data_IF_240860087207
#
_entry.id   IF_240860087207
#
_cell.length_a   1.000
_cell.length_b   1.000
_cell.length_c   1.000
_cell.angle_alpha   90.00
_cell.angle_beta   90.00
_cell.angle_gamma   90.00
#
_symmetry.space_group_name_H-M   'P 1'
#
loop_
_entity.id
_entity.type
_entity.pdbx_description
1 polymer ?
#
# COMPACT_ATOMS: atom_id res chain seq x y z
N UNK A 1 11.26 61.53 -31.95
CA UNK A 1 9.70 62.09 -32.05
C UNK A 1 8.68 61.27 -33.02
N UNK A 2 8.23 60.83 -32.22
CA UNK A 2 7.43 61.17 -31.01
C UNK A 2 6.38 60.16 -30.75
N UNK A 3 6.12 59.33 -29.54
CA UNK A 3 4.93 59.06 -28.59
C UNK A 3 3.82 58.50 -28.72
N UNK A 4 3.77 57.67 -28.21
CA UNK A 4 2.25 57.39 -27.30
C UNK A 4 0.78 56.48 -27.95
N UNK A 5 0.93 55.41 -27.21
CA UNK A 5 0.03 54.40 -26.12
C UNK A 5 -1.39 55.28 -26.75
N UNK A 6 -2.34 53.70 -26.80
CA UNK A 6 -3.15 53.21 -25.59
C UNK A 6 -3.63 51.38 -26.02
N UNK A 7 -3.64 50.59 -25.32
CA UNK A 7 -4.03 50.14 -23.99
C UNK A 7 -5.26 48.85 -24.21
N UNK A 8 -5.03 47.87 -23.89
CA UNK A 8 -5.84 46.95 -22.70
C UNK A 8 -5.05 45.82 -22.56
N UNK A 9 -4.69 45.78 -21.27
CA UNK A 9 -5.01 45.02 -19.55
C UNK A 9 -5.03 43.19 -20.11
N UNK A 10 -4.06 42.85 -19.64
CA UNK A 10 -3.53 41.71 -19.09
C UNK A 10 -4.81 41.54 -18.28
N UNK A 11 -5.02 40.13 -17.82
CA UNK A 11 -5.89 39.64 -16.98
C UNK A 11 -5.13 38.58 -17.23
N UNK A 12 -4.36 38.36 -16.18
CA UNK A 12 -3.93 36.60 -15.38
C UNK A 12 -4.95 35.95 -15.07
N UNK A 13 -5.33 35.01 -15.92
CA UNK A 13 -5.67 33.78 -15.43
C UNK A 13 -4.46 32.45 -14.66
N UNK A 14 -4.28 32.64 -13.68
CA UNK A 14 -3.18 31.50 -13.04
C UNK A 14 -4.56 30.55 -12.90
N UNK A 15 -4.10 29.81 -13.28
CA UNK A 15 -4.48 28.14 -13.38
C UNK A 15 -4.11 27.77 -12.35
N UNK A 16 -4.47 27.34 -10.86
CA UNK A 16 -3.88 26.65 -9.93
C UNK A 16 -3.31 25.26 -10.54
N UNK A 17 -1.78 25.18 -10.23
CA UNK A 17 -1.04 24.07 -10.90
C UNK A 17 -1.53 23.41 -9.15
N UNK A 18 -2.19 22.16 -9.37
CA UNK A 18 -2.47 20.88 -8.82
C UNK A 18 -1.25 20.55 -8.61
N UNK A 19 -0.11 20.46 -7.64
CA UNK A 19 0.90 19.31 -7.47
C UNK A 19 0.23 18.45 -7.61
N UNK A 20 0.24 17.44 -8.90
CA UNK A 20 0.16 16.53 -9.25
C UNK A 20 1.02 15.78 -8.38
N UNK A 21 1.24 15.56 -7.33
CA UNK A 21 1.52 14.11 -7.00
C UNK A 21 1.62 12.91 -7.69
N UNK A 22 2.46 12.19 -8.48
CA UNK A 22 2.41 11.13 -8.88
C UNK A 22 3.06 9.92 -7.26
N UNK A 23 2.29 10.31 -6.40
CA UNK A 23 2.55 9.05 -5.70
C UNK A 23 1.90 7.81 -6.71
N UNK A 24 3.00 7.43 -7.31
CA UNK A 24 3.66 5.98 -7.86
C UNK A 24 2.77 5.02 -7.07
N UNK A 25 1.41 4.40 -5.89
CA UNK A 25 0.59 3.73 -5.85
C UNK A 25 1.48 2.32 -7.19
N UNK A 26 2.36 2.10 -7.24
CA UNK A 26 2.52 0.96 -8.40
C UNK A 26 1.62 0.18 -7.89
N UNK A 27 0.31 -0.34 -8.98
CA UNK A 27 -0.27 -1.32 -9.15
C UNK A 27 0.90 -2.33 -8.67
N UNK A 28 0.14 -2.92 -7.29
CA UNK A 28 1.10 -4.03 -7.20
C UNK A 28 0.28 -5.35 -7.15
N UNK A 29 1.01 -5.78 -8.26
CA UNK A 29 0.04 -7.22 -8.25
C UNK A 29 -0.31 -7.92 -7.30
N UNK A 30 -1.59 -8.17 -7.37
CA UNK A 30 -2.27 -9.28 -6.28
C UNK A 30 -2.92 -10.91 -7.09
N UNK A 31 -1.63 -11.73 -6.66
CA UNK A 31 -1.80 -12.78 -7.23
C UNK A 31 -2.90 -13.70 -5.58
N UNK A 32 -3.86 -14.22 -6.49
CA UNK A 32 -4.89 -15.06 -5.81
C UNK A 32 -5.08 -16.40 -6.15
N UNK A 33 -5.14 -17.09 -4.49
CA UNK A 33 -4.94 -18.74 -5.17
C UNK A 33 -6.35 -18.70 -4.30
N UNK A 34 -7.24 -20.05 -5.09
CA UNK A 34 -8.53 -20.15 -4.93
C UNK A 34 -8.63 -21.73 -3.77
N UNK A 35 -9.30 -21.55 -2.92
CA UNK A 35 -9.45 -23.02 -1.59
C UNK A 35 -8.84 -23.97 -2.28
N UNK A 36 -9.21 -24.35 -3.45
CA UNK A 36 -8.64 -25.71 -4.45
C UNK A 36 -7.05 -25.43 -4.74
N UNK A 37 -6.71 -24.73 -4.34
CA UNK A 37 -5.19 -24.05 -4.84
C UNK A 37 -4.82 -23.90 -6.30
N UNK A 38 -5.83 -23.46 -7.08
CA UNK A 38 -5.51 -23.05 -8.08
C UNK A 38 -5.80 -21.56 -8.29
N UNK A 39 -4.62 -20.65 -9.34
CA UNK A 39 -5.15 -19.38 -9.31
C UNK A 39 -6.03 -18.44 -10.51
N UNK A 40 -6.25 -17.84 -9.75
CA UNK A 40 -7.32 -16.75 -10.18
C UNK A 40 -8.24 -15.83 -9.42
N UNK A 41 -9.02 -15.39 -10.06
CA UNK A 41 -9.76 -13.99 -9.54
C UNK A 41 -9.14 -13.01 -8.86
N UNK A 42 -10.26 -12.21 -8.03
CA UNK A 42 -9.74 -10.59 -8.35
C UNK A 42 -9.99 -10.80 -6.38
N UNK A 43 -9.08 -9.62 -5.67
CA UNK A 43 -9.56 -9.43 -4.48
C UNK A 43 -10.67 -8.86 -4.02
N UNK A 44 -11.39 -9.59 -2.79
CA UNK A 44 -12.29 -8.64 -2.05
C UNK A 44 -11.97 -7.60 -1.09
N UNK A 45 -13.27 -7.08 -1.27
CA UNK A 45 -13.14 -5.30 -0.76
C UNK A 45 -12.54 -5.99 1.21
N UNK A 46 -12.77 -6.71 1.32
CA UNK A 46 -12.19 -7.42 2.88
C UNK A 46 -11.02 -7.94 2.82
N UNK A 47 -10.19 -8.38 1.77
CA UNK A 47 -8.89 -8.40 1.38
C UNK A 47 -8.19 -6.95 1.32
N UNK A 48 -8.58 -6.09 0.46
CA UNK A 48 -7.96 -4.90 0.97
C UNK A 48 -8.10 -4.34 2.04
N UNK A 49 -8.76 -4.19 2.74
CA UNK A 49 -9.03 -3.61 4.04
C UNK A 49 -8.03 -4.09 4.74
N UNK A 50 -8.00 -4.88 4.95
CA UNK A 50 -6.90 -6.24 5.60
C UNK A 50 -5.33 -5.67 5.40
N UNK A 51 -5.58 -5.31 3.96
CA UNK A 51 -3.76 -5.28 3.30
C UNK A 51 -3.72 -3.89 3.59
N UNK A 52 -4.86 -3.01 3.66
CA UNK A 52 -4.62 -1.00 4.30
C UNK A 52 -4.55 -1.29 5.53
N UNK A 53 -5.24 -1.44 5.82
CA UNK A 53 -4.59 -1.51 7.63
C UNK A 53 -3.36 -1.81 7.93
N UNK A 54 -3.50 -2.97 7.66
CA UNK A 54 -2.13 -4.15 7.68
C UNK A 54 -0.74 -2.97 7.56
N UNK A 55 -0.95 -2.38 6.03
CA UNK A 55 -0.24 -2.03 5.58
C UNK A 55 0.14 -0.13 6.16
N UNK A 56 -0.78 -0.10 6.97
CA UNK A 56 -0.86 1.39 7.99
C UNK A 56 0.19 1.05 9.57
N UNK A 57 -0.28 0.19 9.50
CA UNK A 57 0.51 -0.40 11.49
C UNK A 57 1.98 -0.77 10.92
N UNK A 58 2.29 -1.50 9.82
CA UNK A 58 3.68 -1.67 9.34
C UNK A 58 4.12 -0.25 8.92
N UNK A 59 3.87 0.67 8.59
CA UNK A 59 4.19 2.12 8.62
C UNK A 59 4.59 2.81 10.03
N UNK A 60 4.23 2.14 10.22
CA UNK A 60 3.66 3.41 12.39
C UNK A 60 4.92 2.60 13.31
N UNK A 61 5.20 0.91 12.56
CA UNK A 61 6.11 0.06 13.39
C UNK A 61 7.84 0.77 13.26
N UNK A 62 8.11 1.14 14.38
CA UNK A 62 9.96 1.38 14.34
C UNK A 62 10.75 0.12 13.72
N UNK A 63 10.66 -0.47 13.22
CA UNK A 63 11.70 -1.64 12.83
C UNK A 63 11.53 -1.84 11.16
N UNK A 64 10.08 -1.44 11.17
CA UNK A 64 9.91 -1.06 9.71
C UNK A 64 10.40 0.13 8.96
N UNK A 65 9.96 1.18 9.91
CA UNK A 65 10.56 2.47 9.20
C UNK A 65 12.28 2.81 9.31
N UNK A 66 12.99 1.97 10.35
CA UNK A 66 14.63 2.31 9.81
C UNK A 66 15.01 1.06 8.71
N UNK A 67 14.20 0.69 8.05
CA UNK A 67 14.70 -0.27 6.56
C UNK A 67 14.75 1.03 5.61
N UNK A 68 15.58 0.95 4.86
CA UNK A 68 16.11 1.92 4.15
C UNK A 68 14.87 1.54 2.57
N UNK A 69 14.13 2.57 2.88
CA UNK A 69 13.52 2.81 1.24
C UNK A 69 12.61 1.49 1.29
N UNK A 70 11.72 0.96 2.18
CA UNK A 70 10.59 -0.67 1.59
C UNK A 70 9.75 -0.45 0.52
N UNK A 71 9.67 -1.51 -0.55
CA UNK A 71 9.08 -1.22 -1.60
C UNK A 71 7.78 -2.29 -1.64
N UNK A 72 6.69 -2.34 -1.63
CA UNK A 72 5.76 -3.23 -1.86
C UNK A 72 6.10 -3.75 -2.44
N UNK A 73 6.24 -4.88 -3.20
CA UNK A 73 6.68 -6.05 -4.21
C UNK A 73 5.48 -7.18 -4.65
N UNK A 74 4.90 -7.09 -3.65
CA UNK A 74 3.76 -8.48 -4.29
C UNK A 74 3.01 -8.74 -2.85
N UNK A 75 1.32 -8.88 -2.94
CA UNK A 75 0.47 -8.88 -2.48
C UNK A 75 -0.27 -10.42 -2.96
N UNK A 76 -0.06 -11.67 -1.71
CA UNK A 76 -1.17 -13.03 -2.74
C UNK A 76 -2.25 -13.08 -1.46
N UNK A 77 -2.95 -13.43 -2.16
CA UNK A 77 -4.65 -14.16 -1.21
C UNK A 77 -4.25 -15.34 -0.99
N UNK A 78 -4.63 -16.18 -0.04
CA UNK A 78 -4.77 -17.68 0.01
C UNK A 78 -6.31 -17.79 0.74
N UNK A 79 -7.39 -17.75 -0.34
CA UNK A 79 -8.57 -18.46 0.27
C UNK A 79 -8.73 -19.69 0.79
N UNK A 80 -7.93 -20.56 0.44
CA UNK A 80 -7.78 -21.82 1.17
C UNK A 80 -7.78 -21.67 3.25
N UNK A 81 -7.41 -20.15 3.02
CA UNK A 81 -7.20 -20.07 4.46
C UNK A 81 -7.99 -19.28 5.00
N UNK A 82 -8.53 -19.07 6.05
CA UNK A 82 -9.52 -17.85 6.46
C UNK A 82 -9.09 -16.92 7.39
N UNK A 83 -9.30 -15.77 6.86
CA UNK A 83 -8.62 -14.21 7.00
C UNK A 83 -8.30 -13.86 8.45
N UNK A 84 -9.27 -15.01 9.40
CA UNK A 84 -8.64 -14.72 10.92
C UNK A 84 -7.42 -15.55 10.98
N UNK A 85 -7.12 -15.87 10.43
CA UNK A 85 -5.37 -16.61 10.96
C UNK A 85 -4.56 -16.20 9.62
N UNK A 86 -2.98 -16.32 10.29
CA UNK A 86 -2.21 -15.85 9.61
C UNK A 86 -1.97 -16.81 8.38
N UNK A 87 -1.44 -16.12 6.91
CA UNK A 87 -1.76 -17.34 5.53
C UNK A 87 -2.78 -17.02 5.00
N UNK A 88 -4.09 -15.97 5.15
CA UNK A 88 -5.11 -16.23 4.24
C UNK A 88 -3.88 -14.69 3.54
N UNK A 89 -3.28 -13.85 3.76
CA UNK A 89 -2.91 -12.98 3.04
C UNK A 89 -0.90 -12.91 3.25
N UNK A 90 -0.42 -12.62 2.60
CA UNK A 90 0.93 -12.18 2.49
C UNK A 90 1.40 -11.09 1.34
N UNK A 91 2.44 -10.55 2.46
CA UNK A 91 2.87 -8.74 1.71
C UNK A 91 4.23 -9.00 1.56
N UNK A 92 4.96 -8.99 0.88
CA UNK A 92 6.47 -8.77 0.84
C UNK A 92 7.22 -7.47 0.12
N UNK A 93 7.84 -7.06 0.97
CA UNK A 93 8.32 -5.76 0.48
C UNK A 93 9.66 -6.13 0.35
N UNK A 94 10.46 -5.57 -0.88
CA UNK A 94 11.58 -5.08 -1.18
C UNK A 94 12.51 -4.22 -0.68
N UNK A 95 13.52 -4.26 -0.17
CA UNK A 95 14.06 -3.55 0.55
C UNK A 95 15.76 -3.46 -0.28
N UNK A 96 16.32 -2.40 -0.67
CA UNK A 96 17.27 -2.05 -1.54
C UNK A 96 18.54 -2.36 -0.89
N UNK A 97 19.43 -3.36 -1.20
CA UNK A 97 20.87 -4.47 -0.18
C UNK A 97 20.41 -5.14 0.66
N UNK A 98 18.81 -5.72 0.67
CA UNK A 98 18.56 -6.69 2.21
C UNK A 98 17.90 -7.29 1.38
N UNK A 99 17.95 -8.58 2.75
CA UNK A 99 16.56 -9.47 2.16
C UNK A 99 14.96 -8.84 2.17
N UNK A 100 14.80 -9.28 1.58
CA UNK A 100 13.23 -8.58 1.59
C UNK A 100 12.16 -8.95 3.04
N UNK A 101 11.79 -8.38 3.00
CA UNK A 101 10.37 -8.57 4.36
C UNK A 101 9.33 -8.90 4.18
N UNK A 102 9.02 -10.05 4.50
CA UNK A 102 7.48 -10.97 4.47
C UNK A 102 6.74 -10.57 5.65
N UNK A 103 5.65 -10.16 5.10
CA UNK A 103 4.21 -10.49 6.16
C UNK A 103 2.72 -10.71 6.46
N UNK A 104 2.82 -11.38 6.60
CA UNK A 104 1.08 -11.99 7.05
C UNK A 104 0.12 -11.69 7.65
N UNK A 105 -0.51 -10.98 6.92
CA UNK A 105 -1.80 -10.52 7.24
C UNK A 105 -3.10 -10.66 7.66
N UNK A 106 -3.88 -10.48 8.41
CA UNK A 106 -4.91 -11.33 9.02
C UNK A 106 -5.68 -10.30 9.82
N UNK A 107 -6.90 -10.60 10.31
CA UNK A 107 -7.64 -10.76 11.19
C UNK A 107 -7.58 -10.72 12.59
N UNK A 108 -7.49 -9.73 13.57
CA UNK A 108 -6.92 -10.37 14.83
C UNK A 108 -7.53 -9.56 16.25
N UNK A 109 -7.66 -9.80 17.34
CA UNK A 109 -8.29 -8.91 18.17
C UNK A 109 -7.90 -8.02 18.22
N UNK A 110 -6.27 -7.35 18.17
CA UNK A 110 -6.24 -6.29 18.61
C UNK A 110 -5.11 -5.85 16.96
N UNK A 111 -4.83 -4.53 17.33
CA UNK A 111 -3.69 -4.30 15.98
C UNK A 111 -2.55 -4.88 16.69
N UNK A 112 -1.57 -5.46 16.25
CA UNK A 112 -0.14 -5.75 16.55
C UNK A 112 0.90 -6.34 15.04
N UNK A 113 1.82 -5.71 15.80
CA UNK A 113 2.75 -6.13 14.35
C UNK A 113 3.86 -6.94 15.24
N UNK A 114 4.77 -8.26 14.86
CA UNK A 114 5.34 -9.05 15.02
C UNK A 114 6.36 -9.55 14.32
N UNK A 115 7.31 -8.35 14.67
CA UNK A 115 8.34 -7.99 13.75
C UNK A 115 9.08 -9.28 13.38
N UNK A 116 9.63 -10.24 14.47
CA UNK A 116 10.06 -11.54 14.52
C UNK A 116 9.54 -12.66 13.80
N UNK A 117 8.17 -12.99 13.73
CA UNK A 117 7.62 -13.52 12.84
C UNK A 117 6.90 -13.21 11.24
N UNK A 118 6.81 -11.53 10.94
CA UNK A 118 6.17 -11.25 10.04
C UNK A 118 4.42 -11.19 10.16
N UNK A 119 3.83 -11.72 11.41
CA UNK A 119 2.45 -11.60 11.52
C UNK A 119 1.84 -10.30 11.46
N UNK A 120 0.70 -9.82 11.08
CA UNK A 120 0.35 -8.59 11.14
C UNK A 120 -1.17 -8.85 11.88
N UNK A 121 -1.81 -8.75 13.19
CA UNK A 121 -3.03 -8.28 13.07
C UNK A 121 -3.28 -7.90 12.87
N UNK A 122 -4.47 -7.08 12.33
CA UNK A 122 -5.15 -6.01 12.40
C UNK A 122 -7.17 -6.43 12.73
N UNK A 123 -7.40 -5.19 13.57
CA UNK A 123 -8.93 -5.56 14.36
C UNK A 123 -9.80 -5.26 13.50
N UNK A 124 -10.65 -6.02 13.24
CA UNK A 124 -11.85 -5.63 12.72
C UNK A 124 -12.73 -4.79 13.24
N UNK A 125 -13.20 -3.55 12.69
CA UNK A 125 -13.80 -2.71 13.28
C UNK A 125 -15.37 -2.95 13.54
#
# INVERSE_FOLDING_TARGET
MTDDQTKATVHDQTTPTTPSSPEVHADVPWMVTQADGTPGGTPTDEEHEIVTKARALLQADPHFQALPSPTLSRVEVNRGVPCSESGCLYLRYEVPGQTPQEFWPHWGKNDKVSWKSGQVSVHEE
#
